data_IF_882154704616
#
_entry.id   IF_882154704616
#
_cell.length_a   1.000
_cell.length_b   1.000
_cell.length_c   1.000
_cell.angle_alpha   90.00
_cell.angle_beta   90.00
_cell.angle_gamma   90.00
#
_symmetry.space_group_name_H-M   'P 1'
#
loop_
_entity.id
_entity.type
_entity.pdbx_description
1 polymer ?
#
# COMPACT_ATOMS: atom_id res chain seq x y z
N UNK A 1 48.13 -27.49 62.27
CA UNK A 1 47.63 -28.13 61.25
C UNK A 1 46.30 -26.89 60.23
N UNK A 2 46.62 -25.69 59.37
CA UNK A 2 45.89 -24.67 59.25
C UNK A 2 45.23 -25.31 58.26
N UNK A 3 44.12 -25.66 57.74
CA UNK A 3 43.26 -26.33 56.50
C UNK A 3 43.12 -24.59 55.83
N UNK A 4 42.88 -24.74 54.58
CA UNK A 4 42.89 -23.17 53.80
C UNK A 4 41.44 -23.51 53.70
N UNK A 5 40.18 -22.61 53.86
CA UNK A 5 39.22 -22.16 53.34
C UNK A 5 38.91 -21.91 51.65
N UNK A 6 38.49 -22.74 50.95
CA UNK A 6 38.11 -22.28 49.37
C UNK A 6 37.29 -21.15 49.38
N UNK A 7 36.81 -20.19 48.50
CA UNK A 7 36.02 -19.78 48.59
C UNK A 7 35.54 -19.60 46.51
N UNK A 8 34.38 -20.52 46.71
CA UNK A 8 34.17 -20.29 45.44
C UNK A 8 33.30 -19.20 45.15
N UNK A 9 33.70 -18.47 44.17
CA UNK A 9 32.88 -17.80 43.33
C UNK A 9 31.82 -17.67 42.57
N UNK A 10 30.40 -17.68 43.27
CA UNK A 10 29.87 -18.37 41.92
C UNK A 10 29.60 -16.93 40.56
N UNK A 11 29.75 -16.88 39.69
CA UNK A 11 29.44 -15.75 38.64
C UNK A 11 28.38 -16.26 38.30
N UNK A 12 27.37 -15.17 38.47
CA UNK A 12 25.90 -15.24 37.65
C UNK A 12 25.88 -14.84 36.40
N UNK A 13 25.73 -15.08 35.72
CA UNK A 13 25.43 -14.87 34.36
C UNK A 13 24.02 -14.40 34.17
N UNK A 14 24.47 -12.76 33.96
CA UNK A 14 22.85 -12.16 33.82
C UNK A 14 22.44 -12.71 32.40
N UNK A 15 21.98 -13.44 32.23
CA UNK A 15 20.99 -13.25 30.63
C UNK A 15 20.09 -12.30 30.37
N UNK A 16 20.40 -11.47 30.00
CA UNK A 16 20.07 -10.37 29.02
C UNK A 16 18.55 -10.44 27.92
N UNK A 17 17.62 -10.95 28.58
CA UNK A 17 16.63 -11.28 27.75
C UNK A 17 16.07 -10.08 26.73
N UNK A 18 16.57 -10.51 25.54
CA UNK A 18 15.91 -9.40 24.49
C UNK A 18 14.69 -10.01 24.58
N UNK A 19 13.78 -8.63 25.15
CA UNK A 19 12.08 -8.61 24.42
C UNK A 19 12.10 -8.17 23.40
N UNK A 20 11.23 -9.12 21.77
CA UNK A 20 11.17 -8.95 21.18
C UNK A 20 10.56 -7.03 20.74
N UNK A 21 11.38 -6.60 19.96
CA UNK A 21 10.52 -5.33 20.10
C UNK A 21 9.11 -5.41 18.84
N UNK A 22 8.32 -4.82 19.21
CA UNK A 22 7.13 -4.74 17.89
C UNK A 22 7.69 -4.05 17.07
N UNK A 23 7.56 -4.71 15.23
CA UNK A 23 7.88 -4.37 14.34
C UNK A 23 7.11 -2.98 14.25
N UNK A 24 7.91 -1.61 13.04
CA UNK A 24 7.17 -0.44 13.11
C UNK A 24 5.65 -0.60 12.79
N UNK A 25 5.05 0.04 12.73
CA UNK A 25 3.12 -0.08 12.46
C UNK A 25 3.62 -0.42 10.97
N UNK A 26 4.28 0.43 10.02
CA UNK A 26 4.36 0.77 8.59
C UNK A 26 5.31 -0.92 8.37
N UNK A 27 6.09 -1.28 8.81
CA UNK A 27 6.57 -2.97 8.51
C UNK A 27 5.07 -3.73 8.96
N UNK A 28 4.79 -3.57 9.73
CA UNK A 28 2.90 -4.52 9.83
C UNK A 28 2.73 -4.78 9.13
N UNK A 29 2.17 -3.10 8.32
CA UNK A 29 1.19 -2.74 7.05
C UNK A 29 1.75 -3.63 5.90
N UNK A 30 3.03 -3.37 5.76
CA UNK A 30 3.57 -3.48 4.94
C UNK A 30 3.38 -5.41 4.56
N UNK A 31 3.49 -5.99 5.50
CA UNK A 31 3.76 -7.69 5.75
C UNK A 31 2.64 -7.87 5.65
N UNK A 32 1.10 -6.99 6.38
CA UNK A 32 -0.06 -7.54 5.95
C UNK A 32 -0.56 -7.17 4.49
N UNK A 33 0.23 -6.09 4.11
CA UNK A 33 -0.34 -6.29 2.41
C UNK A 33 0.52 -6.92 1.41
N UNK A 34 1.40 -7.56 1.61
CA UNK A 34 2.40 -8.88 1.43
C UNK A 34 1.57 -10.24 1.88
N UNK A 35 1.20 -10.10 2.58
CA UNK A 35 0.40 -11.74 3.14
C UNK A 35 -0.86 -11.75 2.00
N UNK A 36 -0.95 -10.67 1.20
CA UNK A 36 -2.41 -11.64 -0.27
C UNK A 36 -1.79 -11.44 -1.22
N UNK A 37 -0.17 -11.71 -1.36
CA UNK A 37 0.67 -12.06 -2.85
C UNK A 37 -0.05 -13.20 -3.69
N UNK A 38 -0.38 -12.90 -4.82
CA UNK A 38 -1.17 -14.16 -5.71
C UNK A 38 -2.18 -14.13 -5.88
N UNK A 39 -2.99 -13.21 -4.51
CA UNK A 39 -4.50 -13.08 -4.75
C UNK A 39 -4.95 -11.86 -5.47
N UNK A 40 -6.44 -12.15 -5.90
CA UNK A 40 -7.04 -10.92 -6.18
C UNK A 40 -8.29 -10.88 -5.66
N UNK A 41 -8.90 -10.05 -5.61
CA UNK A 41 -10.06 -9.32 -4.61
C UNK A 41 -10.62 -8.66 -5.33
N UNK A 42 -12.31 -9.16 -5.50
CA UNK A 42 -13.63 -7.97 -5.84
C UNK A 42 -13.42 -6.74 -5.07
N UNK A 43 -13.92 -5.74 -5.41
CA UNK A 43 -14.15 -4.60 -4.89
C UNK A 43 -15.82 -3.72 -5.21
N UNK A 44 -15.70 -2.95 -4.39
CA UNK A 44 -16.57 -1.89 -5.36
C UNK A 44 -16.69 -0.36 -4.66
N UNK A 45 -17.06 0.49 -5.19
CA UNK A 45 -16.98 2.06 -4.99
C UNK A 45 -18.09 2.23 -4.06
N UNK A 46 -17.63 2.79 -2.93
CA UNK A 46 -18.46 3.03 -1.40
C UNK A 46 -18.35 4.40 -1.42
N UNK A 47 -17.90 5.61 -1.96
CA UNK A 47 -18.47 7.11 -2.29
C UNK A 47 -19.17 7.12 -3.26
N UNK A 48 -19.78 8.10 -2.74
CA UNK A 48 -21.13 8.77 -3.76
C UNK A 48 -20.77 9.46 -4.74
N UNK A 49 -20.09 9.95 -5.29
CA UNK A 49 -19.44 11.65 -5.88
C UNK A 49 -20.03 11.03 -7.43
N UNK A 50 -20.66 11.92 -7.92
CA UNK A 50 -21.14 12.00 -9.46
C UNK A 50 -20.32 11.90 -10.32
N UNK A 51 -18.97 12.36 -9.91
CA UNK A 51 -17.74 12.24 -11.22
C UNK A 51 -17.20 10.72 -11.18
N UNK A 52 -17.89 9.98 -10.28
CA UNK A 52 -17.20 8.17 -10.21
C UNK A 52 -18.41 6.95 -10.50
N UNK A 53 -19.31 7.71 -11.18
CA UNK A 53 -20.72 7.12 -11.52
C UNK A 53 -19.71 5.91 -12.68
N UNK A 54 -19.07 6.28 -13.61
CA UNK A 54 -19.03 5.24 -14.62
C UNK A 54 -17.96 4.18 -13.82
N UNK A 55 -17.17 4.70 -12.44
CA UNK A 55 -16.54 3.41 -11.89
C UNK A 55 -17.21 2.95 -10.84
N UNK A 56 -18.07 3.53 -9.77
CA UNK A 56 -19.43 2.42 -9.45
C UNK A 56 -19.95 1.58 -10.12
N UNK A 57 -20.09 1.83 -11.71
CA UNK A 57 -20.74 1.03 -12.29
C UNK A 57 -20.33 0.07 -12.69
N UNK A 58 -18.81 -0.36 -12.64
CA UNK A 58 -17.76 -0.93 -13.21
C UNK A 58 -17.56 -2.16 -12.07
N UNK A 59 -17.24 -3.25 -12.59
CA UNK A 59 -16.28 -4.55 -11.71
C UNK A 59 -15.24 -3.92 -11.62
N UNK A 60 -14.65 -4.10 -10.31
CA UNK A 60 -13.67 -3.42 -9.81
C UNK A 60 -12.78 -4.67 -8.92
N UNK A 61 -11.39 -4.76 -9.51
CA UNK A 61 -10.60 -5.88 -8.90
C UNK A 61 -9.21 -5.80 -8.84
N UNK A 62 -8.72 -5.50 -7.63
CA UNK A 62 -7.34 -5.40 -7.37
C UNK A 62 -6.75 -6.67 -7.23
N UNK A 63 -5.18 -6.87 -7.56
CA UNK A 63 -4.82 -8.41 -7.57
C UNK A 63 -3.12 -7.82 -6.87
N UNK A 64 -2.57 -8.71 -5.88
CA UNK A 64 -1.09 -8.14 -5.15
C UNK A 64 -0.44 -9.29 -5.97
N UNK A 65 -0.02 -8.95 -7.34
CA UNK A 65 0.45 -9.88 -8.18
C UNK A 65 2.01 -10.01 -8.24
N UNK A 66 2.77 -8.61 -7.85
CA UNK A 66 4.59 -9.16 -7.98
C UNK A 66 4.62 -8.41 -6.16
N UNK A 67 5.65 -9.30 -5.71
CA UNK A 67 6.09 -9.41 -4.13
C UNK A 67 7.06 -9.71 -3.47
N UNK A 68 8.18 -8.50 -3.47
CA UNK A 68 9.00 -8.48 -2.47
C UNK A 68 9.30 -8.39 -1.16
N UNK A 69 10.59 -8.24 -0.55
CA UNK A 69 10.81 -7.40 0.58
C UNK A 69 11.21 -5.94 0.66
N UNK A 70 10.98 -5.66 -0.76
CA UNK A 70 10.76 -4.23 -0.99
C UNK A 70 9.91 -3.36 -1.53
N UNK A 71 8.96 -4.21 -2.48
CA UNK A 71 8.34 -3.52 -3.11
C UNK A 71 7.00 -4.74 -3.76
N UNK A 72 5.65 -4.21 -3.51
CA UNK A 72 4.58 -4.84 -4.17
C UNK A 72 4.03 -4.40 -5.46
N UNK A 73 3.49 -5.05 -6.39
CA UNK A 73 2.80 -4.35 -7.59
C UNK A 73 1.63 -4.57 -7.43
N UNK A 74 0.27 -3.74 -7.68
CA UNK A 74 -0.66 -4.17 -7.50
C UNK A 74 -1.67 -3.60 -8.70
N UNK A 75 -1.95 -4.05 -9.74
CA UNK A 75 -2.94 -4.07 -10.82
C UNK A 75 -4.17 -3.39 -9.60
N UNK A 76 -5.32 -2.85 -10.73
CA UNK A 76 -6.31 -2.02 -9.98
C UNK A 76 -7.20 -2.37 -11.53
N UNK A 77 -8.10 -3.03 -11.75
CA UNK A 77 -8.83 -3.12 -13.04
C UNK A 77 -9.90 -3.03 -12.69
N UNK A 78 -10.49 -1.56 -13.90
CA UNK A 78 -11.92 -0.89 -13.55
C UNK A 78 -12.53 -1.51 -15.07
N UNK A 79 -13.69 -2.50 -14.95
CA UNK A 79 -14.31 -3.02 -15.98
C UNK A 79 -13.13 -3.57 -17.53
N UNK A 80 -13.47 -2.75 -18.03
CA UNK A 80 -11.92 -3.30 -19.27
C UNK A 80 -10.67 -2.40 -19.38
N UNK A 81 -10.50 -1.65 -18.37
CA UNK A 81 -9.25 -1.03 -17.92
C UNK A 81 -8.29 -1.87 -16.93
N UNK A 82 -7.10 -1.72 -17.63
CA UNK A 82 -6.20 -2.88 -16.90
C UNK A 82 -4.94 -1.97 -16.99
N UNK A 83 -5.13 -0.81 -16.98
CA UNK A 83 -3.64 0.63 -16.98
C UNK A 83 -3.68 0.47 -15.80
N UNK A 84 -4.16 0.68 -14.97
CA UNK A 84 -4.15 1.34 -13.30
C UNK A 84 -3.10 0.31 -12.60
N UNK A 85 -2.29 0.73 -11.93
CA UNK A 85 -1.10 0.00 -11.04
C UNK A 85 -0.97 0.85 -10.02
N UNK A 86 -0.96 -0.05 -9.02
CA UNK A 86 -0.65 0.82 -7.31
C UNK A 86 0.90 0.22 -7.46
N UNK A 87 2.12 1.02 -6.95
CA UNK A 87 3.15 0.43 -6.61
C UNK A 87 3.52 0.74 -5.31
N UNK A 88 3.57 0.00 -4.20
CA UNK A 88 3.82 0.56 -2.53
C UNK A 88 5.44 -0.23 -2.08
N UNK A 89 6.67 0.53 -1.64
CA UNK A 89 7.62 0.42 -1.79
C UNK A 89 8.13 1.18 -0.53
N UNK A 90 9.15 -0.03 0.29
CA UNK A 90 9.89 0.55 1.13
C UNK A 90 10.70 1.63 1.11
N UNK A 91 10.72 2.82 2.04
CA UNK A 91 11.50 3.35 1.68
C UNK A 91 12.67 3.78 3.31
N UNK A 92 14.22 4.25 2.96
CA UNK A 92 14.91 4.70 4.21
C UNK A 92 14.05 5.12 5.52
N UNK A 93 13.02 5.60 5.36
CA UNK A 93 11.82 6.50 6.46
C UNK A 93 10.14 6.02 6.65
N UNK A 94 10.10 4.87 5.44
CA UNK A 94 8.75 4.57 5.52
C UNK A 94 8.63 3.73 4.33
N UNK A 95 7.25 4.11 3.49
CA UNK A 95 6.80 3.43 3.03
C UNK A 95 6.08 4.28 1.75
N UNK A 96 6.67 4.04 0.50
CA UNK A 96 6.21 4.85 -0.98
C UNK A 96 4.54 4.12 -1.60
N UNK A 97 3.79 4.96 -1.89
CA UNK A 97 2.54 4.86 -3.05
C UNK A 97 2.87 5.40 -4.25
N UNK A 98 3.07 4.93 -5.12
CA UNK A 98 3.19 5.50 -6.59
C UNK A 98 2.18 4.76 -7.26
N UNK A 99 1.56 5.46 -8.30
CA UNK A 99 0.64 5.58 -9.22
C UNK A 99 0.88 5.36 -10.93
N UNK A 100 1.22 4.38 -11.28
CA UNK A 100 0.95 3.95 -13.01
C UNK A 100 0.13 3.97 -13.94
N UNK A 101 -0.62 4.99 -14.49
CA UNK A 101 -1.21 4.77 -15.94
C UNK A 101 -0.59 4.62 -17.08
N UNK A 102 -1.01 3.41 -17.76
CA UNK A 102 -1.08 2.98 -18.86
C UNK A 102 -2.15 2.78 -20.11
N UNK A 103 -1.83 2.91 -21.26
CA UNK A 103 -2.63 2.95 -22.25
C UNK A 103 -3.00 1.14 -22.53
N UNK A 104 -3.90 1.00 -23.15
CA UNK A 104 -3.88 -0.77 -23.88
C UNK A 104 -3.13 -0.43 -24.72
N UNK A 105 -2.20 0.32 -25.32
CA UNK A 105 -0.87 -0.14 -26.03
C UNK A 105 0.50 -0.32 -25.46
N UNK A 106 0.16 -0.65 -24.00
CA UNK A 106 1.43 -0.19 -22.92
C UNK A 106 2.11 1.01 -22.94
N UNK A 107 1.93 2.42 -23.41
CA UNK A 107 2.60 3.22 -23.50
C UNK A 107 1.79 3.91 -22.06
N UNK A 108 2.82 4.77 -21.15
CA UNK A 108 2.66 5.03 -19.97
C UNK A 108 1.35 6.78 -20.99
N UNK A 109 0.82 6.78 -19.74
CA UNK A 109 0.02 8.26 -19.88
C UNK A 109 0.24 9.45 -19.50
N UNK A 110 -0.02 10.32 -19.91
CA UNK A 110 0.73 12.33 -19.55
C UNK A 110 0.62 11.88 -18.00
N UNK A 111 -0.35 11.65 -17.38
CA UNK A 111 -0.33 11.50 -15.48
C UNK A 111 -0.16 10.12 -14.94
N UNK A 112 1.10 9.70 -14.64
CA UNK A 112 1.41 8.83 -14.49
C UNK A 112 2.35 8.92 -13.57
N UNK A 113 2.77 7.61 -12.67
CA UNK A 113 4.10 8.06 -11.77
C UNK A 113 4.03 9.14 -10.88
N UNK A 114 2.82 9.58 -10.05
CA UNK A 114 2.34 10.04 -9.42
C UNK A 114 2.13 9.17 -7.95
N UNK A 115 2.30 10.04 -6.68
CA UNK A 115 1.88 9.30 -5.31
C UNK A 115 2.80 9.92 -4.15
N UNK A 116 3.63 9.59 -3.65
CA UNK A 116 4.26 10.35 -2.27
C UNK A 116 4.55 9.42 -1.37
N UNK A 117 5.54 10.06 -0.07
CA UNK A 117 6.19 9.31 1.15
C UNK A 117 4.86 9.05 2.17
N UNK A 118 4.75 8.25 2.81
CA UNK A 118 3.85 7.85 4.04
C UNK A 118 3.86 9.21 4.89
N UNK A 119 2.91 9.74 5.51
CA UNK A 119 2.55 10.79 6.20
C UNK A 119 3.02 10.34 7.72
N UNK A 120 4.39 9.80 8.21
CA UNK A 120 4.62 9.64 9.45
C UNK A 120 4.66 8.12 9.55
N UNK A 121 4.20 7.37 10.83
CA UNK A 121 4.32 6.43 11.34
C UNK A 121 2.85 5.32 11.08
N UNK A 122 2.00 6.18 10.48
CA UNK A 122 0.31 5.38 10.83
C UNK A 122 0.15 4.79 11.67
N UNK A 123 -0.89 3.37 11.33
CA UNK A 123 -0.82 2.38 11.62
C UNK A 123 -0.70 1.16 11.24
N UNK A 124 -0.58 -0.22 11.93
CA UNK A 124 -0.83 -1.25 11.32
C UNK A 124 -1.76 -1.74 10.66
N UNK A 125 -2.90 -0.89 10.35
CA UNK A 125 -3.59 -1.54 9.34
C UNK A 125 -4.28 -0.29 8.63
N UNK A 126 -3.75 1.33 8.31
CA UNK A 126 -3.84 1.93 7.52
C UNK A 126 -2.76 3.03 7.12
N UNK A 127 -2.39 3.28 6.49
CA UNK A 127 -1.39 4.43 5.74
C UNK A 127 -1.40 5.47 5.02
N UNK A 128 -1.25 6.86 5.07
CA UNK A 128 -1.92 7.63 4.41
C UNK A 128 -0.55 8.08 3.76
N UNK A 129 -0.41 8.78 2.16
CA UNK A 129 0.52 9.13 1.57
C UNK A 129 -0.07 10.48 0.71
N UNK A 130 0.64 11.53 1.45
CA UNK A 130 0.00 13.00 0.76
C UNK A 130 0.88 12.83 -0.74
N UNK A 131 0.43 13.61 -1.53
CA UNK A 131 1.36 14.05 -3.01
C UNK A 131 3.01 14.82 -2.65
N UNK A 132 3.95 13.86 -3.17
CA UNK A 132 5.16 14.52 -3.44
C UNK A 132 5.29 15.96 -3.91
N UNK A 133 6.38 16.58 -4.33
CA UNK A 133 6.50 17.65 -4.41
C UNK A 133 6.77 16.99 -5.97
N UNK A 134 7.03 16.28 -6.46
CA UNK A 134 7.00 15.89 -8.17
C UNK A 134 5.57 15.43 -8.49
N UNK A 135 5.31 15.41 -8.25
CA UNK A 135 3.41 14.89 -8.05
C UNK A 135 2.88 16.11 -8.23
N UNK A 136 3.06 16.70 -7.61
CA UNK A 136 2.46 18.11 -7.88
C UNK A 136 2.73 19.23 -8.86
N UNK A 137 4.41 18.92 -8.90
CA UNK A 137 4.69 19.51 -10.18
C UNK A 137 4.08 18.81 -11.35
N UNK A 138 4.20 17.38 -11.24
CA UNK A 138 2.97 16.49 -12.68
C UNK A 138 1.64 17.56 -12.68
N UNK A 139 1.18 17.45 -11.68
CA UNK A 139 -0.40 18.08 -11.72
C UNK A 139 -0.51 19.35 -12.09
N UNK A 140 0.52 19.96 -11.82
CA UNK A 140 0.20 21.39 -12.35
C UNK A 140 0.28 21.57 -13.89
N UNK A 141 1.86 20.86 -14.40
CA UNK A 141 1.57 21.01 -15.86
C UNK A 141 0.81 20.46 -16.66
N UNK A 142 -0.26 19.45 -16.18
CA UNK A 142 -0.90 18.08 -16.64
C UNK A 142 -1.88 19.10 -16.62
N UNK A 143 -2.07 20.39 -16.21
CA UNK A 143 -3.62 20.96 -15.87
C UNK A 143 -4.41 20.66 -14.96
N UNK A 144 -4.12 19.97 -14.01
CA UNK A 144 -5.00 19.25 -12.61
C UNK A 144 -4.57 20.18 -11.20
N UNK A 145 -4.99 21.17 -11.25
CA UNK A 145 -4.30 21.76 -10.28
C UNK A 145 -4.93 21.19 -8.76
N UNK A 146 -6.23 21.17 -9.12
CA UNK A 146 -7.13 20.51 -8.09
C UNK A 146 -5.96 18.58 -6.89
N UNK A 147 -5.55 18.27 -7.87
CA UNK A 147 -4.64 17.06 -7.46
C UNK A 147 -3.44 17.13 -6.80
N UNK A 148 -3.32 18.67 -6.58
CA UNK A 148 -1.66 18.97 -5.72
C UNK A 148 -1.94 18.37 -4.33
N UNK A 149 -3.15 18.57 -4.09
CA UNK A 149 -3.61 18.36 -2.26
C UNK A 149 -4.19 16.87 -2.53
N UNK A 150 -3.86 15.78 -3.18
CA UNK A 150 -4.27 14.58 -2.69
C UNK A 150 -3.45 14.25 -1.47
N UNK A 151 -4.72 13.22 -1.02
CA UNK A 151 -3.76 12.27 -0.08
C UNK A 151 -4.53 10.86 -0.51
N UNK A 152 -4.02 10.20 -0.80
CA UNK A 152 -4.47 8.52 -0.53
C UNK A 152 -3.74 7.75 0.85
N UNK A 153 -4.76 7.20 0.83
CA UNK A 153 -4.44 5.87 2.05
C UNK A 153 -5.24 4.28 1.07
N UNK A 154 -4.13 3.36 2.34
CA UNK A 154 -4.68 2.09 1.87
C UNK A 154 -5.10 1.30 3.44
N UNK A 155 -6.26 0.89 3.34
CA UNK A 155 -6.44 0.21 4.60
C UNK A 155 -6.39 -1.09 4.32
N UNK A 156 -6.27 -1.57 5.28
CA UNK A 156 -6.54 -3.43 5.41
C UNK A 156 -7.14 -3.62 7.07
N UNK A 157 -8.09 -4.87 6.89
CA UNK A 157 -8.34 -5.47 7.76
C UNK A 157 -8.10 -6.88 7.18
N UNK A 158 -7.48 -7.46 7.92
CA UNK A 158 -7.08 -8.68 7.62
C UNK A 158 -8.21 -9.98 7.64
N UNK A 159 -8.76 -10.35 6.18
CA UNK A 159 -9.33 -11.66 6.72
C UNK A 159 -10.73 -10.83 5.70
N UNK A 160 -10.87 -9.39 5.98
CA UNK A 160 -11.93 -8.76 5.71
C UNK A 160 -12.24 -7.80 4.68
N UNK A 161 -11.17 -6.95 4.93
CA UNK A 161 -11.47 -5.93 3.44
C UNK A 161 -9.67 -5.29 3.50
N UNK A 162 -9.74 -4.87 1.99
CA UNK A 162 -9.15 -3.67 1.72
C UNK A 162 -9.16 -2.74 1.10
N UNK A 163 -9.45 -1.33 1.63
CA UNK A 163 -9.68 -0.19 1.07
C UNK A 163 -8.85 1.05 0.42
N UNK A 164 -9.01 1.54 -0.32
CA UNK A 164 -8.40 2.55 -0.99
C UNK A 164 -8.69 3.93 -1.23
N UNK A 165 -8.39 4.60 -0.77
CA UNK A 165 -8.98 6.17 -0.81
C UNK A 165 -7.60 7.16 -1.34
N UNK A 166 -8.89 8.02 -1.74
CA UNK A 166 -8.65 9.80 -2.15
C UNK A 166 -9.15 10.76 -1.77
N UNK A 167 -8.40 11.58 -0.93
CA UNK A 167 -9.06 12.78 -0.55
C UNK A 167 -8.02 14.15 -1.08
N UNK A 168 -9.19 15.02 -1.08
CA UNK A 168 -8.61 16.32 -0.86
C UNK A 168 -9.91 17.81 -0.56
N UNK A 169 -9.85 18.59 -0.40
CA UNK A 169 -10.46 19.67 -0.42
C UNK A 169 -12.05 19.32 -1.23
N UNK A 170 -12.91 19.39 -1.16
CA UNK A 170 -14.84 18.66 -2.08
C UNK A 170 -14.34 17.34 -3.00
N UNK A 171 -13.17 16.54 -2.67
CA UNK A 171 -13.26 15.27 -2.58
C UNK A 171 -13.01 14.07 -2.11
N UNK A 172 -13.99 13.01 -1.97
CA UNK A 172 -13.71 12.05 -1.07
C UNK A 172 -13.96 10.95 -2.39
N UNK A 173 -13.03 9.92 -2.45
CA UNK A 173 -13.00 8.46 -3.18
C UNK A 173 -13.08 7.00 -2.25
N UNK A 174 -13.30 6.45 -2.22
CA UNK A 174 -13.04 5.38 -1.28
C UNK A 174 -13.77 3.92 -2.70
N UNK A 175 -12.74 3.09 -2.59
CA UNK A 175 -12.91 1.81 -3.11
C UNK A 175 -12.59 0.54 -2.23
N UNK A 176 -13.71 -0.32 -1.94
CA UNK A 176 -12.80 -1.72 -1.05
C UNK A 176 -13.15 -2.89 -1.62
N UNK A 177 -12.40 -3.57 -1.50
CA UNK A 177 -12.16 -4.83 -1.61
C UNK A 177 -12.36 -5.98 -0.67
N UNK A 178 -13.21 -7.31 -1.07
CA UNK A 178 -13.71 -8.15 0.03
C UNK A 178 -12.68 -9.33 0.01
N UNK A 179 -11.61 -9.42 1.24
CA UNK A 179 -10.56 -10.14 1.52
C UNK A 179 -10.95 -11.25 2.20
N UNK A 180 -12.24 -11.54 1.76
CA UNK A 180 -12.82 -12.81 2.66
C UNK A 180 -13.09 -14.08 1.53
N UNK A 181 -12.88 -13.45 0.36
CA UNK A 181 -13.11 -14.56 -0.76
C UNK A 181 -12.28 -13.83 -1.80
N UNK A 182 -10.92 -15.19 -2.44
CA UNK A 182 -10.25 -14.55 -3.48
C UNK A 182 -11.30 -14.83 -4.67
N UNK A 183 -10.98 -13.81 -5.83
CA UNK A 183 -11.37 -13.65 -7.23
C UNK A 183 -10.86 -14.36 -7.91
N UNK A 184 -10.98 -15.06 -9.16
CA UNK A 184 -10.31 -15.22 -10.45
C UNK A 184 -9.40 -14.27 -10.55
N UNK A 185 -7.89 -14.35 -11.12
CA UNK A 185 -7.02 -13.32 -11.52
C UNK A 185 -7.60 -12.46 -12.89
N UNK A 186 -7.16 -11.60 -13.13
CA UNK A 186 -7.63 -10.63 -14.15
C UNK A 186 -6.23 -11.07 -14.39
N UNK A 187 -7.00 -10.14 -16.15
CA UNK A 187 -5.74 -10.54 -17.43
C UNK A 187 -4.76 -9.40 -16.33
N UNK A 188 -3.54 -9.54 -17.65
CA UNK A 188 -2.03 -8.72 -17.00
C UNK A 188 -2.19 -7.59 -17.17
N UNK A 189 -1.87 -6.72 -16.33
CA UNK A 189 -1.62 -5.29 -16.84
C UNK A 189 -1.54 -4.81 -17.58
N UNK A 190 -2.16 -3.53 -18.53
CA UNK A 190 -1.23 -3.36 -19.75
C UNK A 190 0.18 -2.77 -19.44
N UNK A 191 1.23 -3.29 -21.24
CA UNK A 191 2.45 -3.03 -20.66
C UNK A 191 2.96 -4.39 -20.04
N UNK A 192 2.67 -4.96 -19.25
CA UNK A 192 3.15 -6.42 -18.35
C UNK A 192 3.21 -7.82 -19.70
N UNK A 193 4.10 -8.45 -20.26
CA UNK A 193 3.67 -9.69 -21.37
C UNK A 193 4.35 -10.74 -20.40
#
# INVERSE_FOLDING_TARGET
MRMPIAFAALLALAACAVVPRSAPSQEQFYARLRALCGHAYEGRLVSGEAVDREMAAARLVIQVRSCSDERLVIPFHVGNDHGRVWIVSRTSTGLRLIHVHRRADGSEEAVSGYGGDSAGPGNPRRQMFPADQASRDLFVRADTPASITNVWAIEIVPGRMLAYELRRPGRFFRAEFDLSRPAAAPPPPWGER
#
